data_IF_969390202553
#
_entry.id   IF_969390202553
#
_cell.length_a   1.000
_cell.length_b   1.000
_cell.length_c   1.000
_cell.angle_alpha   90.00
_cell.angle_beta   90.00
_cell.angle_gamma   90.00
#
_symmetry.space_group_name_H-M   'P 1'
#
loop_
_entity.id
_entity.type
_entity.pdbx_description
1 polymer ?
#
# COMPACT_ATOMS: atom_id res chain seq x y z
N UNK A 1 18.97 -14.47 31.37
CA UNK A 1 18.58 -13.45 30.74
C UNK A 1 17.97 -13.75 30.01
N UNK A 2 16.53 -13.57 30.31
CA UNK A 2 15.40 -14.26 29.66
C UNK A 2 15.41 -14.07 28.10
N UNK A 3 15.01 -14.67 26.90
CA UNK A 3 14.90 -13.96 25.21
C UNK A 3 13.66 -14.53 25.41
N UNK A 4 12.71 -13.59 25.07
CA UNK A 4 11.15 -13.82 24.62
C UNK A 4 11.02 -14.34 23.66
N UNK A 5 10.76 -15.27 22.87
CA UNK A 5 10.57 -15.73 21.59
C UNK A 5 9.13 -15.15 21.26
N UNK A 6 8.94 -13.80 20.10
CA UNK A 6 7.37 -13.44 20.10
C UNK A 6 6.93 -14.78 19.20
N UNK A 7 5.87 -15.07 20.32
CA UNK A 7 4.49 -15.44 20.20
C UNK A 7 3.52 -14.65 19.45
N UNK A 8 3.95 -15.17 18.53
CA UNK A 8 2.16 -13.79 17.76
C UNK A 8 1.30 -14.03 18.39
N UNK A 9 0.49 -13.80 18.99
CA UNK A 9 -0.81 -13.60 19.46
C UNK A 9 -1.26 -12.41 19.42
N UNK A 10 -2.02 -12.08 18.69
CA UNK A 10 -2.55 -10.99 18.59
C UNK A 10 -4.08 -11.39 17.09
N UNK A 11 -4.88 -12.09 17.72
CA UNK A 11 -5.85 -11.34 16.37
C UNK A 11 -6.73 -10.62 16.96
N UNK A 12 -7.08 -9.56 15.91
CA UNK A 12 -8.25 -8.55 15.70
C UNK A 12 -7.11 -7.29 14.79
N UNK A 13 -8.40 -7.12 13.96
CA UNK A 13 -7.89 -5.54 12.78
C UNK A 13 -6.78 -5.43 12.28
N UNK A 14 -7.11 -5.66 10.81
CA UNK A 14 -6.24 -5.43 9.63
C UNK A 14 -4.92 -6.62 9.10
N UNK A 15 -6.03 -7.90 9.00
CA UNK A 15 -5.51 -9.27 8.42
C UNK A 15 -6.55 -8.91 6.91
N UNK A 16 -6.04 -8.33 6.13
CA UNK A 16 -7.12 -8.33 4.71
C UNK A 16 -6.48 -6.93 4.12
N UNK A 17 -5.34 -7.14 3.46
CA UNK A 17 -5.25 -6.80 2.40
C UNK A 17 -5.33 -8.21 1.22
N UNK A 18 -6.55 -8.79 1.12
CA UNK A 18 -6.56 -9.37 -0.45
C UNK A 18 -6.32 -8.44 -1.34
N UNK A 19 -6.20 -8.30 -2.44
CA UNK A 19 -5.48 -7.98 -3.36
C UNK A 19 -7.00 -7.50 -3.99
N UNK A 20 -7.18 -5.93 -4.30
CA UNK A 20 -8.22 -5.38 -5.13
C UNK A 20 -8.01 -6.10 -6.27
N UNK A 21 -8.71 -6.67 -6.98
CA UNK A 21 -8.15 -7.22 -8.38
C UNK A 21 -8.44 -6.03 -9.42
N UNK A 22 -6.74 -5.57 -9.30
CA UNK A 22 -6.31 -4.22 -10.10
C UNK A 22 -6.95 -5.02 -11.89
N UNK A 23 -7.02 -6.30 -12.21
CA UNK A 23 -7.36 -6.46 -13.53
C UNK A 23 -8.82 -6.49 -13.26
N UNK A 24 -9.80 -6.34 -12.07
CA UNK A 24 -11.23 -6.11 -12.61
C UNK A 24 -11.32 -4.13 -13.04
N UNK A 25 -10.51 -3.36 -12.23
CA UNK A 25 -10.59 -2.23 -12.62
C UNK A 25 -9.87 -1.92 -14.22
N UNK A 26 -8.67 -2.26 -14.11
CA UNK A 26 -8.20 -2.31 -15.78
C UNK A 26 -8.96 -2.69 -16.64
N UNK A 27 -9.73 -3.54 -16.25
CA UNK A 27 -10.60 -4.62 -17.63
C UNK A 27 -11.44 -3.95 -18.03
N UNK A 28 -12.57 -3.45 -17.17
CA UNK A 28 -13.85 -3.01 -17.11
C UNK A 28 -13.57 -0.82 -16.91
N UNK A 29 -12.69 -0.61 -16.66
CA UNK A 29 -12.41 0.77 -17.16
C UNK A 29 -11.90 1.31 -18.13
N UNK A 30 -11.43 -0.03 -19.51
CA UNK A 30 -10.49 0.29 -20.00
C UNK A 30 -9.61 1.51 -19.88
N UNK A 31 -9.03 1.68 -18.78
CA UNK A 31 -7.67 2.57 -17.98
C UNK A 31 -6.34 1.85 -18.77
N UNK A 32 -5.60 2.85 -18.71
CA UNK A 32 -4.21 2.02 -19.16
C UNK A 32 -3.84 1.97 -17.70
N UNK A 33 -2.51 0.89 -17.66
CA UNK A 33 -1.62 0.86 -16.55
C UNK A 33 -0.61 1.89 -16.16
N UNK A 34 -0.50 2.88 -17.01
CA UNK A 34 0.46 4.27 -16.67
C UNK A 34 -0.67 5.14 -15.50
N UNK A 35 -1.72 5.10 -15.78
CA UNK A 35 -2.82 5.78 -14.91
C UNK A 35 -3.35 5.48 -13.79
N UNK A 36 -3.01 4.08 -13.49
CA UNK A 36 -3.13 3.69 -11.97
C UNK A 36 -2.20 2.86 -11.16
N UNK A 37 -1.95 3.69 -10.55
CA UNK A 37 -1.10 3.67 -8.87
C UNK A 37 -1.75 2.64 -8.24
N UNK A 38 -1.08 2.59 -7.33
CA UNK A 38 -1.23 1.38 -6.16
C UNK A 38 -0.97 1.24 -5.05
N UNK A 39 -1.01 1.50 -4.03
CA UNK A 39 -0.35 1.54 -2.04
C UNK A 39 0.84 2.88 -2.48
N UNK A 40 0.47 3.67 -3.38
CA UNK A 40 1.59 4.38 -2.36
C UNK A 40 1.16 5.10 -1.59
N UNK A 41 2.42 5.85 -0.92
CA UNK A 41 2.32 6.30 0.09
C UNK A 41 2.28 7.62 -0.08
N UNK A 42 1.18 8.99 0.51
CA UNK A 42 1.70 10.31 0.03
C UNK A 42 1.92 10.63 1.46
N UNK A 43 3.19 11.49 1.42
CA UNK A 43 3.75 12.03 2.34
C UNK A 43 2.79 13.55 2.95
N UNK A 44 2.59 13.55 4.48
CA UNK A 44 1.17 14.83 4.76
C UNK A 44 2.09 15.73 4.86
N UNK A 45 1.35 17.02 4.86
CA UNK A 45 1.95 18.56 4.64
C UNK A 45 3.11 18.85 5.08
N UNK A 46 3.59 18.14 6.37
CA UNK A 46 4.71 18.55 7.06
C UNK A 46 5.75 17.22 6.78
N UNK A 47 5.47 16.36 5.80
CA UNK A 47 6.90 15.32 5.48
C UNK A 47 7.31 14.68 6.67
N UNK A 48 6.58 14.65 7.76
CA UNK A 48 6.76 13.84 8.96
C UNK A 48 6.40 12.63 9.00
N UNK A 49 4.93 12.14 8.45
CA UNK A 49 4.41 10.90 8.09
C UNK A 49 3.92 10.55 6.77
N UNK A 50 4.29 9.36 6.61
CA UNK A 50 3.71 8.97 4.64
C UNK A 50 2.18 8.12 5.11
N UNK A 51 1.36 8.43 4.45
CA UNK A 51 -0.33 7.77 4.58
C UNK A 51 -0.43 6.48 3.16
N UNK A 52 -0.66 5.34 3.44
CA UNK A 52 -1.14 4.83 2.21
C UNK A 52 -2.31 5.46 1.66
N UNK A 53 -2.64 5.47 0.19
CA UNK A 53 -3.51 5.46 -0.96
C UNK A 53 -3.52 4.30 -1.21
N UNK A 54 -4.77 3.38 -1.15
CA UNK A 54 -5.00 2.22 -1.74
C UNK A 54 -4.67 2.34 -3.26
N UNK A 55 -5.61 3.28 -4.10
CA UNK A 55 -5.02 3.06 -5.45
C UNK A 55 -5.57 4.92 -5.81
N UNK A 56 -4.90 5.35 -6.70
CA UNK A 56 -4.60 6.19 -7.47
C UNK A 56 -4.87 6.15 -8.90
N UNK A 57 -5.64 7.02 -9.42
CA UNK A 57 -6.27 6.63 -10.99
C UNK A 57 -6.30 8.41 -11.53
N UNK A 58 -5.78 8.10 -12.50
CA UNK A 58 -5.42 9.69 -13.24
C UNK A 58 -6.06 9.55 -14.46
N UNK A 59 -7.53 10.72 -14.54
CA UNK A 59 -7.83 10.60 -16.31
C UNK A 59 -7.71 12.18 -16.64
N UNK A 60 -8.44 12.30 -17.68
CA UNK A 60 -8.34 13.60 -17.97
C UNK A 60 -8.83 14.43 -17.56
N UNK A 61 -9.98 14.38 -16.71
CA UNK A 61 -10.81 15.23 -15.73
C UNK A 61 -10.79 15.16 -14.46
N UNK A 62 -9.72 14.38 -13.58
CA UNK A 62 -9.06 14.59 -12.16
C UNK A 62 -8.20 13.82 -11.75
N UNK A 63 -7.94 14.05 -10.60
CA UNK A 63 -6.52 12.66 -9.65
C UNK A 63 -7.27 12.14 -8.58
N UNK A 64 -7.67 11.11 -8.57
CA UNK A 64 -8.98 9.95 -8.07
C UNK A 64 -7.88 9.54 -6.84
N UNK A 65 -8.28 9.86 -5.70
CA UNK A 65 -7.45 8.98 -4.48
C UNK A 65 -8.72 8.49 -3.77
N UNK A 66 -8.01 7.07 -3.87
CA UNK A 66 -9.26 6.33 -3.30
C UNK A 66 -8.69 4.96 -2.26
N UNK A 67 -9.54 4.80 -1.36
CA UNK A 67 -9.27 4.19 -0.33
C UNK A 67 -10.52 2.73 -0.55
N UNK A 68 -9.71 1.54 -0.18
CA UNK A 68 -10.68 0.28 -0.75
C UNK A 68 -10.98 -0.10 0.74
N UNK A 69 -11.86 -0.47 0.90
CA UNK A 69 -12.30 -1.57 2.40
C UNK A 69 -13.04 -2.76 2.10
N UNK A 70 -13.13 -3.40 2.92
CA UNK A 70 -13.47 -4.81 2.70
C UNK A 70 -14.75 -5.02 4.24
N UNK A 71 -14.99 -3.91 4.60
CA UNK A 71 -15.86 -4.26 5.59
C UNK A 71 -17.19 -5.00 5.19
N UNK A 72 -17.93 -5.57 6.68
CA UNK A 72 -19.20 -6.08 6.64
C UNK A 72 -20.08 -5.47 7.53
N UNK A 73 -21.58 -5.06 7.64
CA UNK A 73 -22.08 -4.96 8.37
C UNK A 73 -22.55 -3.95 8.05
N UNK A 74 -23.40 -3.26 9.34
CA UNK A 74 -23.91 -1.95 8.84
C UNK A 74 -22.88 -0.46 9.41
N UNK A 75 -22.39 0.29 8.71
CA UNK A 75 -21.62 1.39 8.97
C UNK A 75 -22.48 2.27 9.02
N UNK A 76 -21.97 3.52 10.05
CA UNK A 76 -22.85 4.14 10.42
C UNK A 76 -22.24 5.80 11.00
N UNK A 77 -22.54 7.07 10.78
CA UNK A 77 -21.39 8.45 11.28
C UNK A 77 -22.43 8.17 13.01
N UNK A 78 -21.51 8.43 14.10
CA UNK A 78 -21.70 8.47 15.61
C UNK A 78 -21.30 9.68 15.88
N UNK A 79 -20.86 10.77 15.11
CA UNK A 79 -20.51 11.78 15.02
C UNK A 79 -19.15 12.26 13.98
N UNK A 80 -18.75 13.58 14.49
CA UNK A 80 -18.06 14.19 13.39
C UNK A 80 -16.26 13.43 13.17
N UNK A 81 -16.25 12.74 14.13
CA UNK A 81 -14.42 12.19 13.75
C UNK A 81 -14.79 10.32 13.96
N UNK A 82 -16.09 10.01 14.20
CA UNK A 82 -16.10 8.29 14.81
C UNK A 82 -17.34 8.10 13.79
N UNK A 83 -16.99 6.75 13.24
CA UNK A 83 -18.08 6.04 12.78
C UNK A 83 -18.14 4.83 13.41
N UNK A 84 -19.26 3.58 13.37
CA UNK A 84 -19.11 2.97 14.11
C UNK A 84 -19.56 1.73 12.76
N UNK A 85 -19.10 0.54 13.07
CA UNK A 85 -19.29 -1.01 12.27
C UNK A 85 -20.24 -1.95 13.46
N UNK A 86 -21.13 -2.23 12.65
CA UNK A 86 -22.42 -2.78 13.34
C UNK A 86 -22.45 -4.10 12.84
N UNK A 87 -21.66 -5.55 12.87
CA UNK A 87 -21.74 -6.63 12.31
C UNK A 87 -22.66 -7.09 13.16
N UNK A 88 -24.13 -7.95 12.57
CA UNK A 88 -24.88 -9.02 12.72
C UNK A 88 -24.12 -10.56 12.55
N UNK A 89 -23.78 -11.01 13.49
CA UNK A 89 -23.01 -12.33 13.11
C UNK A 89 -24.96 -13.24 13.98
N UNK A 90 -25.58 -14.08 13.06
CA UNK A 90 -26.90 -15.72 12.87
C UNK A 90 -25.81 -16.33 13.60
N UNK A 91 -25.78 -17.04 14.90
CA UNK A 91 -25.52 -18.49 15.21
C UNK A 91 -27.06 -18.97 15.30
N UNK A 92 -26.91 -20.48 15.60
CA UNK A 92 -27.87 -21.29 15.42
C UNK A 92 -29.07 -21.15 16.30
N UNK A 93 -28.71 -20.33 17.24
CA UNK A 93 -29.29 -20.49 18.85
C UNK A 93 -29.25 -18.47 19.45
N UNK A 94 -28.54 -17.51 18.73
CA UNK A 94 -28.20 -16.75 19.05
C UNK A 94 -27.68 -15.50 18.57
N UNK A 95 -27.97 -14.07 18.20
CA UNK A 95 -27.53 -13.14 17.41
C UNK A 95 -26.54 -12.33 18.36
N UNK A 96 -25.48 -12.44 17.82
CA UNK A 96 -23.89 -11.91 18.32
C UNK A 96 -24.26 -10.41 17.01
N UNK A 97 -24.03 -9.43 18.19
CA UNK A 97 -23.87 -8.13 17.49
C UNK A 97 -22.58 -7.58 17.53
N UNK A 98 -21.43 -7.45 17.28
CA UNK A 98 -19.80 -6.71 17.18
C UNK A 98 -20.06 -5.42 16.55
N UNK A 99 -19.43 -4.26 17.42
CA UNK A 99 -19.66 -3.13 17.39
C UNK A 99 -18.36 -2.66 17.35
N UNK A 100 -17.59 -2.00 16.31
CA UNK A 100 -16.44 -1.72 16.31
C UNK A 100 -16.84 0.25 16.28
N UNK A 101 -15.57 0.75 16.84
CA UNK A 101 -15.70 2.20 16.31
C UNK A 101 -13.88 2.43 15.59
N UNK A 102 -14.54 3.43 14.36
CA UNK A 102 -13.35 3.46 13.46
C UNK A 102 -13.19 4.88 13.25
N UNK A 103 -12.22 5.42 12.67
CA UNK A 103 -11.89 6.69 12.64
C UNK A 103 -12.93 7.45 11.16
N UNK A 104 -13.41 8.58 10.87
CA UNK A 104 -13.70 8.93 9.88
C UNK A 104 -13.49 9.08 8.75
N UNK A 105 -13.58 7.56 7.68
CA UNK A 105 -12.80 7.07 6.70
C UNK A 105 -12.86 8.72 5.93
N UNK A 106 -13.72 8.83 5.66
CA UNK A 106 -14.04 10.37 4.76
C UNK A 106 -13.20 11.61 4.95
N UNK A 107 -13.44 12.03 6.51
CA UNK A 107 -12.32 13.12 6.72
C UNK A 107 -10.81 12.44 6.18
N UNK A 108 -10.29 10.88 6.22
CA UNK A 108 -9.13 10.35 6.22
C UNK A 108 -9.07 10.70 4.80
N UNK A 109 -9.65 10.63 3.66
CA UNK A 109 -8.85 10.38 2.47
C UNK A 109 -9.23 11.53 1.38
N UNK A 110 -10.00 12.62 2.43
CA UNK A 110 -10.21 13.96 2.18
C UNK A 110 -8.82 14.61 2.42
N UNK A 111 -8.21 14.26 3.40
CA UNK A 111 -7.08 14.38 4.19
C UNK A 111 -5.98 13.97 2.97
N UNK A 112 -6.06 12.77 2.53
CA UNK A 112 -4.83 12.52 1.61
C UNK A 112 -4.94 13.05 -0.04
N UNK A 113 -6.46 12.86 0.17
CA UNK A 113 -5.83 14.14 -1.34
C UNK A 113 -5.58 14.98 -1.21
N UNK A 114 -6.19 15.80 -0.23
CA UNK A 114 -4.92 17.62 0.11
C UNK A 114 -3.66 17.17 0.08
N UNK A 115 -3.60 16.13 0.88
CA UNK A 115 -1.71 15.86 0.84
C UNK A 115 -1.55 15.25 -0.15
N UNK A 116 -2.07 15.01 -0.87
CA UNK A 116 -1.20 14.46 -2.21
C UNK A 116 -1.00 16.05 -3.15
N UNK A 117 -2.54 16.63 -3.03
CA UNK A 117 -2.27 17.91 -3.79
C UNK A 117 -1.19 18.80 -3.61
N UNK A 118 -0.67 18.38 -2.50
CA UNK A 118 -0.19 19.41 -1.52
C UNK A 118 1.38 19.05 -1.94
N UNK A 119 1.79 17.81 -1.96
CA UNK A 119 2.81 17.15 -2.63
C UNK A 119 3.18 17.24 -3.62
N UNK A 120 2.19 17.54 -4.84
CA UNK A 120 2.52 17.52 -6.61
C UNK A 120 2.74 18.90 -6.74
N UNK A 121 2.50 19.65 -5.74
CA UNK A 121 2.65 21.14 -5.56
C UNK A 121 4.17 21.86 -5.30
N UNK A 122 4.54 21.14 -4.44
CA UNK A 122 6.08 21.28 -4.13
C UNK A 122 7.01 20.42 -5.43
N UNK A 123 6.47 19.19 -5.56
CA UNK A 123 7.44 18.78 -6.97
C UNK A 123 6.76 19.72 -7.90
N UNK A 124 6.67 20.85 -8.19
CA UNK A 124 6.77 21.67 -9.16
C UNK A 124 5.63 21.35 -10.06
N UNK A 125 4.58 20.60 -9.56
CA UNK A 125 2.85 20.77 -10.88
C UNK A 125 1.88 20.94 -9.87
N UNK A 126 1.82 22.29 -10.25
CA UNK A 126 0.45 22.86 -9.86
C UNK A 126 -0.41 22.64 -10.35
N UNK A 127 -1.54 22.12 -9.76
CA UNK A 127 -3.00 21.76 -10.33
C UNK A 127 -3.84 22.43 -8.97
N UNK A 128 -5.38 22.41 -9.26
CA UNK A 128 -6.00 22.90 -8.58
C UNK A 128 -6.66 21.90 -7.65
N UNK A 129 -6.77 22.02 -6.08
CA UNK A 129 -7.00 20.76 -5.32
C UNK A 129 -8.80 20.33 -5.61
N UNK A 130 -9.53 21.24 -6.34
CA UNK A 130 -10.99 20.66 -6.94
C UNK A 130 -10.01 19.73 -7.73
N UNK A 131 -9.29 19.54 -8.13
CA UNK A 131 -9.41 18.04 -9.53
C UNK A 131 -8.43 16.41 -8.75
N UNK A 132 -8.36 17.09 -6.95
CA UNK A 132 -8.19 15.87 -6.94
C UNK A 132 -9.23 15.20 -5.80
N UNK A 133 -10.04 14.37 -6.46
CA UNK A 133 -11.05 13.78 -5.86
C UNK A 133 -11.19 12.45 -4.71
N UNK A 134 -11.39 12.79 -3.76
CA UNK A 134 -11.63 11.48 -3.02
C UNK A 134 -12.77 10.70 -2.96
N UNK A 135 -12.09 9.05 -2.79
CA UNK A 135 -13.21 8.00 -2.37
C UNK A 135 -13.05 6.90 -2.06
N UNK A 136 -14.15 6.34 -0.94
CA UNK A 136 -14.32 5.59 -0.70
C UNK A 136 -14.77 4.47 -0.91
N UNK A 137 -14.40 2.91 -1.41
CA UNK A 137 -14.63 1.96 -2.20
C UNK A 137 -14.93 1.03 -1.00
N UNK A 138 -16.39 0.10 -0.87
CA UNK A 138 -16.67 -0.87 -0.25
C UNK A 138 -17.23 -2.15 -1.21
N UNK A 139 -16.27 -2.88 -1.00
CA UNK A 139 -16.22 -4.06 -1.82
C UNK A 139 -16.99 -5.37 -1.58
N UNK A 140 -17.28 -5.17 -0.03
CA UNK A 140 -18.85 -6.27 0.76
C UNK A 140 -20.15 -6.51 0.05
N UNK A 141 -20.74 -7.13 -0.55
CA UNK A 141 -22.15 -6.93 -0.73
C UNK A 141 -22.33 -6.74 0.85
N UNK A 142 -22.00 -7.44 1.91
CA UNK A 142 -22.46 -7.06 3.41
C UNK A 142 -22.07 -5.82 3.86
N UNK A 143 -21.43 -4.93 3.00
CA UNK A 143 -21.30 -3.55 3.61
C UNK A 143 -22.75 -3.12 3.43
N UNK A 144 -23.40 -2.23 4.13
CA UNK A 144 -24.43 -1.28 4.45
C UNK A 144 -24.11 -0.08 5.02
N UNK A 145 -24.47 0.98 4.23
CA UNK A 145 -23.99 2.62 4.83
C UNK A 145 -25.49 2.47 5.44
N UNK A 146 -25.33 3.76 5.97
CA UNK A 146 -26.61 4.45 6.97
C UNK A 146 -27.03 5.78 5.38
N UNK A 147 -28.55 5.74 5.80
CA UNK A 147 -28.84 6.82 4.92
C UNK A 147 -28.08 8.13 4.94
N UNK A 148 -27.59 8.58 5.23
CA UNK A 148 -26.90 9.68 5.63
C UNK A 148 -25.24 10.20 5.07
N UNK A 149 -24.26 8.57 5.20
CA UNK A 149 -23.66 8.21 4.41
C UNK A 149 -23.40 8.21 2.88
N UNK A 150 -25.03 7.49 2.52
CA UNK A 150 -24.90 6.87 0.91
C UNK A 150 -25.11 7.86 0.02
N UNK A 151 -25.25 9.25 0.80
CA UNK A 151 -25.68 10.04 -0.02
C UNK A 151 -24.78 10.63 -0.47
N UNK A 152 -23.37 10.64 0.29
CA UNK A 152 -22.22 11.58 -0.20
C UNK A 152 -21.29 10.52 -1.45
N UNK A 153 -21.51 11.49 -2.25
CA UNK A 153 -20.61 11.08 -3.43
C UNK A 153 -19.46 10.54 -3.40
N UNK A 154 -18.87 10.55 -2.33
CA UNK A 154 -17.18 10.35 -1.90
C UNK A 154 -17.50 9.00 -1.53
N UNK A 155 -18.36 8.35 -1.05
CA UNK A 155 -18.94 6.86 -0.70
C UNK A 155 -19.52 5.77 -1.56
N UNK A 156 -18.41 5.00 -2.10
CA UNK A 156 -19.46 4.37 -3.09
C UNK A 156 -19.61 2.95 -2.80
N UNK A 157 -20.31 2.41 -2.45
CA UNK A 157 -20.98 1.24 -2.24
C UNK A 157 -21.22 0.35 -3.21
N UNK A 158 -21.04 -1.15 -2.41
CA UNK A 158 -20.94 -2.32 -3.61
C UNK A 158 -21.76 -2.43 -4.68
N UNK A 159 -23.52 -2.06 -4.61
CA UNK A 159 -23.69 -1.59 -5.59
C UNK A 159 -23.38 -1.03 -6.89
N UNK A 160 -22.83 -0.15 -6.33
CA UNK A 160 -22.70 1.18 -7.27
C UNK A 160 -21.25 1.02 -7.70
N UNK A 161 -19.85 0.38 -7.53
CA UNK A 161 -18.96 0.12 -7.64
C UNK A 161 -18.63 -0.01 -9.29
N UNK A 162 -19.40 -0.88 -10.19
CA UNK A 162 -19.42 -1.35 -11.16
C UNK A 162 -19.83 0.64 -12.13
N UNK A 163 -21.17 0.95 -12.07
CA UNK A 163 -21.42 2.70 -12.36
C UNK A 163 -20.03 3.23 -11.86
N UNK A 164 -19.90 3.16 -11.15
CA UNK A 164 -18.36 4.07 -10.47
C UNK A 164 -17.11 4.04 -11.57
N UNK A 165 -16.93 2.51 -11.74
CA UNK A 165 -15.54 2.39 -12.47
C UNK A 165 -15.90 2.57 -13.96
N UNK A 166 -17.24 2.71 -14.36
CA UNK A 166 -17.60 2.47 -15.97
C UNK A 166 -17.72 4.60 -16.17
N UNK A 167 -17.99 5.55 -15.14
CA UNK A 167 -17.99 6.59 -15.39
C UNK A 167 -16.39 6.91 -15.04
N UNK A 168 -15.29 6.45 -14.93
CA UNK A 168 -14.07 6.77 -15.06
C UNK A 168 -13.70 6.88 -16.03
N UNK A 169 -14.07 5.24 -17.44
CA UNK A 169 -14.07 5.13 -18.51
C UNK A 169 -14.34 6.20 -19.27
N UNK A 170 -15.74 6.24 -19.32
CA UNK A 170 -16.35 7.55 -20.16
C UNK A 170 -15.32 8.65 -19.73
N UNK A 171 -15.38 9.43 -19.15
CA UNK A 171 -14.22 10.58 -18.45
C UNK A 171 -13.15 10.51 -19.03
N UNK A 172 -12.52 9.08 -19.07
CA UNK A 172 -11.15 8.94 -19.92
C UNK A 172 -11.53 9.03 -21.82
N UNK A 173 -12.58 8.63 -22.15
CA UNK A 173 -12.48 8.52 -23.54
C UNK A 173 -13.10 9.79 -24.10
N UNK A 174 -13.88 10.12 -23.64
CA UNK A 174 -14.54 11.65 -23.82
C UNK A 174 -13.58 13.02 -23.85
N UNK A 175 -12.55 13.29 -22.75
CA UNK A 175 -11.23 13.42 -22.83
C UNK A 175 -9.98 13.57 -24.07
N UNK A 176 -9.85 11.89 -24.79
CA UNK A 176 -9.03 11.70 -25.52
C UNK A 176 -9.58 11.85 -26.58
N UNK A 177 -10.73 11.86 -27.06
CA UNK A 177 -11.16 12.34 -27.88
C UNK A 177 -11.50 14.05 -28.04
N UNK A 178 -11.83 14.71 -27.13
CA UNK A 178 -11.12 16.42 -27.09
C UNK A 178 -10.41 17.22 -26.89
N UNK A 179 -9.47 16.12 -27.24
CA UNK A 179 -8.05 16.71 -27.02
C UNK A 179 -7.43 17.97 -27.61
N UNK A 180 -8.09 18.26 -28.48
CA UNK A 180 -7.97 19.26 -29.49
C UNK A 180 -8.97 20.50 -29.13
N UNK A 181 -9.69 20.58 -27.98
CA UNK A 181 -9.59 21.95 -26.59
C UNK A 181 -8.51 22.33 -25.74
N UNK A 182 -8.29 23.85 -26.18
CA UNK A 182 -7.68 24.17 -24.84
C UNK A 182 -7.85 23.93 -23.72
N UNK A 183 -7.09 23.30 -22.76
CA UNK A 183 -7.75 23.09 -21.52
C UNK A 183 -8.08 24.19 -19.91
N UNK A 184 -7.58 25.48 -20.69
CA UNK A 184 -8.54 26.78 -20.05
C UNK A 184 -9.80 27.04 -20.46
N UNK A 185 -10.48 26.24 -21.19
CA UNK A 185 -11.78 26.15 -21.56
C UNK A 185 -12.28 25.01 -20.80
N UNK A 186 -12.11 23.74 -20.95
CA UNK A 186 -12.72 22.84 -20.66
C UNK A 186 -12.89 22.07 -18.67
N UNK A 187 -11.68 22.80 -18.29
CA UNK A 187 -11.47 22.56 -16.61
C UNK A 187 -10.64 21.18 -16.68
N UNK A 188 -10.19 20.58 -17.89
CA UNK A 188 -9.74 19.19 -17.49
C UNK A 188 -7.94 19.38 -17.78
N UNK A 189 -7.18 18.57 -16.81
CA UNK A 189 -5.82 18.16 -17.42
C UNK A 189 -5.30 18.00 -18.58
N UNK A 190 -4.40 18.93 -18.98
CA UNK A 190 -3.84 19.02 -20.38
C UNK A 190 -2.98 17.96 -20.39
N UNK A 191 -2.31 17.25 -21.77
CA UNK A 191 -1.23 16.93 -21.49
C UNK A 191 -0.35 16.57 -20.85
N UNK A 192 0.71 17.97 -20.73
CA UNK A 192 1.84 18.12 -20.38
C UNK A 192 1.48 17.86 -18.53
N UNK A 193 0.30 18.06 -18.04
CA UNK A 193 0.35 17.88 -16.45
C UNK A 193 -0.31 17.12 -16.18
N UNK A 194 -1.02 16.01 -17.13
CA UNK A 194 -1.05 14.18 -17.31
C UNK A 194 0.11 13.62 -16.89
N UNK A 195 0.77 13.87 -17.90
CA UNK A 195 2.46 13.31 -17.84
C UNK A 195 3.64 13.94 -16.79
N UNK A 196 3.15 14.89 -16.10
CA UNK A 196 3.94 15.36 -14.84
C UNK A 196 3.01 14.78 -13.86
N UNK A 197 2.10 14.21 -13.50
CA UNK A 197 1.27 13.82 -12.31
C UNK A 197 2.13 12.45 -12.51
N UNK A 198 1.74 11.75 -13.59
CA UNK A 198 2.34 10.43 -13.91
C UNK A 198 3.67 10.23 -13.32
N UNK A 199 4.95 11.10 -13.69
CA UNK A 199 5.61 11.06 -13.36
C UNK A 199 6.56 10.97 -12.30
N UNK A 200 5.28 12.26 -11.42
CA UNK A 200 5.56 12.48 -10.04
C UNK A 200 4.76 11.17 -9.14
N UNK A 201 3.90 10.60 -9.40
CA UNK A 201 3.79 9.23 -8.89
C UNK A 201 4.11 8.18 -9.30
N UNK A 202 4.91 7.77 -10.00
CA UNK A 202 5.51 7.04 -10.45
C UNK A 202 7.04 6.74 -9.87
N UNK A 203 7.68 8.00 -9.19
CA UNK A 203 8.56 8.17 -7.71
C UNK A 203 7.76 8.22 -6.48
N UNK A 204 6.82 7.54 -6.40
CA UNK A 204 6.45 7.40 -5.14
C UNK A 204 6.76 6.43 -4.80
N UNK A 205 7.17 6.16 -3.06
CA UNK A 205 7.20 4.91 -2.61
C UNK A 205 5.77 4.21 -2.06
N UNK A 206 6.10 3.06 -1.94
CA UNK A 206 5.35 1.66 -1.67
C UNK A 206 5.38 1.71 0.01
N UNK A 207 5.08 0.18 0.73
CA UNK A 207 5.90 -0.22 1.64
C UNK A 207 7.27 -0.89 1.22
N UNK A 208 7.92 -1.39 2.11
CA UNK A 208 8.55 -2.30 1.59
C UNK A 208 8.21 -3.57 2.26
N UNK A 209 8.81 -4.79 2.06
CA UNK A 209 8.20 -6.20 2.12
C UNK A 209 9.37 -6.86 2.44
N UNK A 210 8.72 -7.38 3.63
CA UNK A 210 9.69 -8.87 4.12
C UNK A 210 8.75 -9.77 3.78
N UNK A 211 9.34 -10.82 3.01
CA UNK A 211 8.96 -12.27 2.67
C UNK A 211 10.11 -13.24 4.02
N UNK A 212 9.44 -13.68 4.95
CA UNK A 212 10.16 -15.09 5.37
C UNK A 212 10.23 -16.28 4.77
N UNK A 213 11.21 -17.23 5.49
CA UNK A 213 11.15 -18.73 4.95
C UNK A 213 9.90 -19.51 5.38
N UNK A 214 9.05 -18.82 5.88
CA UNK A 214 8.12 -19.55 6.25
C UNK A 214 6.67 -19.07 5.20
N UNK A 215 7.37 -18.24 4.42
CA UNK A 215 6.30 -17.61 3.40
C UNK A 215 5.58 -16.63 3.86
N UNK A 216 5.25 -16.09 5.27
CA UNK A 216 4.44 -15.07 5.83
C UNK A 216 5.23 -13.65 5.00
N UNK A 217 4.54 -12.81 4.53
CA UNK A 217 4.54 -11.20 4.30
C UNK A 217 4.12 -10.94 5.45
N UNK A 218 5.27 -9.55 5.23
CA UNK A 218 5.20 -8.69 6.56
C UNK A 218 5.37 -7.14 5.59
N UNK A 219 4.61 -6.43 5.84
CA UNK A 219 4.38 -4.79 5.25
C UNK A 219 5.12 -3.89 5.82
N UNK A 220 5.63 -2.99 5.98
CA UNK A 220 5.90 -1.89 6.79
C UNK A 220 7.55 -1.36 6.39
N UNK A 221 8.48 -0.96 7.31
CA UNK A 221 9.48 -0.03 6.66
C UNK A 221 10.77 -0.56 7.48
N UNK A 222 11.71 -0.89 6.43
CA UNK A 222 12.94 -1.15 6.76
C UNK A 222 14.03 -0.13 7.10
N UNK A 223 14.26 -0.48 8.13
CA UNK A 223 15.52 0.72 9.30
C UNK A 223 16.61 0.47 9.36
N UNK A 224 17.31 -0.62 8.78
CA UNK A 224 18.51 -1.07 8.65
C UNK A 224 18.66 -2.78 9.08
N UNK A 225 20.04 -3.23 9.08
CA UNK A 225 20.34 -4.55 9.27
C UNK A 225 22.03 -4.28 9.79
N UNK A 226 22.63 -5.03 10.82
CA UNK A 226 24.13 -4.30 11.28
C UNK A 226 24.70 -5.30 10.38
N UNK A 227 25.65 -4.91 9.60
CA UNK A 227 26.95 -5.48 8.78
C UNK A 227 26.22 -6.01 7.26
N UNK A 228 24.84 -4.62 6.61
CA UNK A 228 24.64 -4.10 5.62
C UNK A 228 24.40 -3.35 5.32
N UNK A 229 25.82 -2.43 4.37
CA UNK A 229 24.89 -1.14 3.91
C UNK A 229 24.69 -1.48 2.44
N UNK A 230 23.60 -0.71 2.35
CA UNK A 230 22.57 -0.80 1.08
C UNK A 230 22.19 1.09 0.47
N UNK A 231 22.05 0.57 -0.56
CA UNK A 231 21.99 2.29 -1.49
C UNK A 231 19.90 1.68 -1.89
N UNK A 232 19.18 2.36 -0.65
CA UNK A 232 17.82 2.36 -1.83
C UNK A 232 17.30 2.46 -3.33
N UNK A 233 18.01 3.62 -3.25
CA UNK A 233 18.04 4.53 -4.93
C UNK A 233 18.71 3.44 -5.52
N UNK A 234 19.56 2.32 -5.54
CA UNK A 234 20.74 1.40 -6.78
C UNK A 234 19.76 0.00 -6.24
N UNK A 235 19.27 -0.22 -4.80
CA UNK A 235 18.99 -1.99 -4.83
C UNK A 235 17.11 -1.91 -4.60
N UNK A 236 16.46 -2.56 -5.11
CA UNK A 236 15.16 -3.31 -5.55
C UNK A 236 14.80 -4.24 -4.31
N UNK A 237 15.96 -4.95 -4.31
CA UNK A 237 15.57 -6.90 -3.67
C UNK A 237 17.03 -7.24 -2.57
N UNK A 238 16.78 -7.45 -1.80
CA UNK A 238 17.75 -8.19 -0.85
C UNK A 238 17.20 -9.71 -0.60
N UNK A 239 17.61 -10.55 -0.75
CA UNK A 239 17.92 -12.17 -0.94
C UNK A 239 18.88 -12.96 -0.20
N UNK A 240 18.30 -13.09 0.89
CA UNK A 240 18.94 -13.51 2.13
C UNK A 240 19.27 -15.42 1.98
N UNK A 241 20.21 -16.33 1.59
CA UNK A 241 20.87 -17.49 1.75
C UNK A 241 21.48 -17.93 2.59
N UNK A 242 20.72 -19.18 3.10
CA UNK A 242 21.83 -19.58 4.64
C UNK A 242 22.60 -20.49 3.68
N UNK A 243 23.99 -20.09 4.15
CA UNK A 243 25.16 -21.40 3.50
C UNK A 243 25.14 -21.95 4.77
N UNK A 244 24.82 -23.27 3.82
CA UNK A 244 25.35 -24.95 4.63
C UNK A 244 24.14 -25.37 4.74
N UNK A 245 24.31 -27.07 4.69
CA UNK A 245 23.08 -28.21 5.16
C UNK A 245 23.02 -27.77 6.60
N UNK A 246 21.82 -28.23 6.96
CA UNK A 246 21.04 -27.69 8.43
C UNK A 246 21.89 -28.65 9.45
N UNK A 247 22.34 -29.64 9.01
CA UNK A 247 23.29 -30.74 9.52
C UNK A 247 24.66 -30.08 10.01
N UNK A 248 25.27 -29.55 8.97
CA UNK A 248 26.66 -29.24 9.23
C UNK A 248 26.20 -28.09 10.29
N UNK A 249 25.52 -26.93 9.76
CA UNK A 249 25.74 -25.70 10.64
C UNK A 249 25.60 -25.71 12.05
N UNK A 250 24.74 -26.99 12.11
CA UNK A 250 24.35 -27.47 13.84
C UNK A 250 25.64 -27.80 14.79
N UNK A 251 25.68 -28.58 14.04
CA UNK A 251 27.47 -29.35 14.43
C UNK A 251 28.61 -28.02 14.83
N UNK A 252 28.78 -27.35 13.48
CA UNK A 252 29.71 -26.29 14.02
C UNK A 252 29.55 -25.08 14.98
N UNK A 253 28.08 -25.05 15.15
CA UNK A 253 27.29 -24.31 16.10
C UNK A 253 27.78 -24.75 17.70
N UNK A 254 27.99 -25.60 18.10
CA UNK A 254 28.42 -26.55 19.49
C UNK A 254 29.61 -26.57 18.86
N UNK A 255 30.39 -26.09 18.48
CA UNK A 255 31.87 -25.50 18.60
C UNK A 255 32.19 -24.06 18.38
N UNK A 256 30.99 -23.47 18.39
CA UNK A 256 31.06 -22.22 18.43
C UNK A 256 30.79 -21.01 17.49
N UNK A 257 31.29 -21.67 16.27
CA UNK A 257 30.80 -21.05 15.17
C UNK A 257 29.27 -20.54 14.89
N UNK A 258 29.39 -19.25 14.43
CA UNK A 258 28.01 -18.41 14.22
C UNK A 258 27.84 -19.31 12.45
N UNK A 259 26.49 -19.31 12.13
CA UNK A 259 26.23 -19.77 11.08
C UNK A 259 25.96 -18.50 10.17
N UNK A 260 26.21 -18.77 8.81
CA UNK A 260 26.77 -17.01 8.28
C UNK A 260 25.51 -17.05 7.08
N UNK A 261 25.12 -16.13 6.77
CA UNK A 261 23.92 -15.82 5.64
C UNK A 261 24.50 -14.93 4.69
N UNK A 262 24.33 -15.50 3.46
CA UNK A 262 24.63 -14.54 2.25
C UNK A 262 23.35 -13.53 2.06
N UNK A 263 23.99 -12.52 2.07
CA UNK A 263 23.14 -11.53 1.73
C UNK A 263 23.31 -11.23 -0.24
N UNK A 264 22.32 -11.24 -0.95
CA UNK A 264 22.58 -10.75 -2.26
C UNK A 264 21.37 -9.78 -2.40
N UNK A 265 21.95 -8.18 -3.28
CA UNK A 265 21.40 -7.33 -2.92
C UNK A 265 21.13 -7.12 -4.56
N UNK A 266 20.02 -6.52 -5.18
CA UNK A 266 19.69 -6.76 -6.89
C UNK A 266 19.40 -5.55 -7.41
N UNK A 267 19.90 -4.85 -8.59
CA UNK A 267 19.71 -3.71 -8.75
C UNK A 267 18.84 -3.40 -9.45
N UNK A 268 17.95 -1.86 -8.77
CA UNK A 268 16.79 -1.50 -8.87
C UNK A 268 16.62 -0.85 -10.75
N UNK A 269 15.28 -1.38 -11.51
CA UNK A 269 14.79 -1.46 -12.69
C UNK A 269 15.67 -2.28 -13.57
N UNK A 270 16.33 -3.26 -13.38
CA UNK A 270 16.56 -4.18 -14.40
C UNK A 270 15.42 -5.12 -14.90
N UNK A 271 15.34 -5.09 -16.28
CA UNK A 271 14.15 -5.65 -17.08
C UNK A 271 14.73 -6.85 -17.63
N UNK A 272 14.28 -7.80 -17.83
CA UNK A 272 14.74 -8.91 -18.55
C UNK A 272 14.93 -10.15 -17.59
N UNK A 273 14.39 -11.54 -18.28
CA UNK A 273 14.58 -12.64 -18.01
C UNK A 273 16.44 -13.38 -17.44
N UNK A 274 17.23 -13.05 -18.36
CA UNK A 274 18.22 -13.49 -17.78
C UNK A 274 19.35 -12.93 -16.24
N UNK A 275 18.79 -12.90 -15.58
CA UNK A 275 19.74 -12.59 -14.55
C UNK A 275 19.59 -11.23 -13.93
N UNK A 276 18.79 -11.07 -12.62
CA UNK A 276 18.95 -9.64 -12.11
C UNK A 276 20.27 -9.45 -12.08
N UNK A 277 21.14 -7.98 -12.52
CA UNK A 277 22.26 -7.63 -11.72
C UNK A 277 22.39 -7.45 -10.50
N UNK A 278 23.11 -8.01 -10.02
CA UNK A 278 24.01 -7.67 -8.52
C UNK A 278 24.07 -6.04 -8.27
N UNK A 279 23.72 -5.61 -7.29
CA UNK A 279 24.29 -3.77 -6.72
C UNK A 279 25.29 -4.21 -5.84
N UNK A 280 25.45 -5.68 -4.88
CA UNK A 280 26.37 -6.18 -4.06
C UNK A 280 26.07 -7.59 -3.78
N UNK A 281 27.43 -7.94 -2.70
CA UNK A 281 26.87 -9.06 -1.62
C UNK A 281 27.49 -8.74 -0.95
N UNK A 282 27.40 -9.37 0.15
CA UNK A 282 27.52 -9.32 1.76
C UNK A 282 27.24 -10.57 2.71
N UNK A 283 27.73 -11.06 3.45
CA UNK A 283 28.21 -11.99 4.11
C UNK A 283 28.05 -11.47 5.68
N UNK A 284 26.91 -12.36 6.54
CA UNK A 284 26.45 -11.54 7.61
C UNK A 284 26.26 -12.72 8.50
N UNK A 285 26.70 -12.56 9.96
CA UNK A 285 25.91 -13.64 10.97
C UNK A 285 24.43 -14.09 10.78
N UNK A 286 24.30 -15.04 11.37
CA UNK A 286 22.36 -15.93 11.38
C UNK A 286 21.70 -15.37 12.40
N UNK A 287 22.14 -14.64 13.33
CA UNK A 287 21.92 -14.11 14.83
C UNK A 287 21.66 -12.59 14.14
N UNK A 288 22.44 -12.00 13.04
CA UNK A 288 21.87 -10.79 12.95
C UNK A 288 20.37 -10.45 12.70
N UNK A 289 20.09 -9.47 13.57
CA UNK A 289 19.06 -8.78 12.91
C UNK A 289 18.74 -7.84 11.89
N UNK A 290 17.63 -8.00 10.79
CA UNK A 290 17.19 -6.84 10.02
C UNK A 290 15.60 -6.12 11.29
N UNK A 291 16.27 -4.51 11.40
CA UNK A 291 15.55 -3.98 12.06
C UNK A 291 13.98 -3.59 11.24
N UNK A 292 12.87 -3.57 11.07
CA UNK A 292 12.04 -3.49 10.23
C UNK A 292 10.32 -2.94 10.81
N UNK A 293 10.13 -1.83 10.66
CA UNK A 293 9.11 -1.37 11.38
C UNK A 293 7.81 -2.18 10.69
N UNK A 294 6.74 -2.47 11.55
CA UNK A 294 5.80 -3.23 10.61
C UNK A 294 4.46 -1.92 11.00
N UNK A 295 3.57 -1.83 9.52
CA UNK A 295 2.85 -1.42 9.54
C UNK A 295 1.63 -1.22 10.65
N UNK A 296 1.44 -0.06 11.01
CA UNK A 296 0.66 0.10 11.73
C UNK A 296 1.41 -0.22 13.69
N UNK A 297 2.23 -0.58 13.36
CA UNK A 297 3.19 -0.53 14.84
C UNK A 297 4.07 0.28 14.91
N UNK A 298 4.32 1.58 16.19
CA UNK A 298 5.00 1.87 16.59
C UNK A 298 6.46 1.95 16.75
N UNK A 299 6.73 0.34 16.76
CA UNK A 299 7.99 -0.01 17.58
C UNK A 299 8.27 -0.83 16.40
N UNK A 300 9.93 -1.16 16.18
CA UNK A 300 10.65 -1.42 15.19
C UNK A 300 10.83 -3.10 15.66
N UNK A 301 10.35 -4.24 15.01
CA UNK A 301 10.74 -5.49 15.32
C UNK A 301 12.14 -5.99 14.80
N UNK A 302 12.48 -6.75 15.52
CA UNK A 302 13.84 -7.43 15.11
C UNK A 302 13.55 -8.76 14.21
N UNK A 303 14.24 -8.72 13.37
CA UNK A 303 13.73 -10.24 12.45
C UNK A 303 15.13 -10.68 12.28
N UNK A 304 15.66 -11.74 12.60
CA UNK A 304 16.46 -12.82 12.33
C UNK A 304 16.95 -13.16 10.67
N UNK A 305 18.19 -12.54 10.41
CA UNK A 305 18.42 -12.71 8.78
C UNK A 305 18.16 -13.99 8.34
N UNK A 306 17.88 -15.08 9.21
CA UNK A 306 18.31 -16.40 9.05
C UNK A 306 17.04 -16.90 8.52
N UNK A 307 15.75 -15.77 9.11
CA UNK A 307 14.50 -16.11 9.27
C UNK A 307 13.56 -15.16 7.63
N UNK A 308 14.38 -14.68 7.23
CA UNK A 308 14.54 -13.61 5.85
C UNK A 308 13.83 -14.69 4.57
N UNK A 309 13.59 -14.94 3.66
CA UNK A 309 13.74 -15.13 2.19
C UNK A 309 14.39 -14.02 2.09
N UNK A 310 13.46 -13.03 1.67
CA UNK A 310 13.77 -11.70 0.58
C UNK A 310 13.00 -10.36 1.35
N UNK A 311 13.64 -9.46 0.95
CA UNK A 311 13.18 -7.90 1.34
C UNK A 311 12.87 -6.96 -0.39
N UNK A 312 11.93 -6.68 -0.25
CA UNK A 312 11.38 -5.98 -1.40
C UNK A 312 11.16 -4.57 -0.92
N UNK A 313 12.30 -3.53 -1.49
CA UNK A 313 12.65 -2.07 -0.99
C UNK A 313 11.90 -1.50 -2.30
N UNK A 314 11.05 -0.52 -1.59
CA UNK A 314 10.45 1.04 -2.17
C UNK A 314 11.56 2.14 -2.19
N UNK A 315 10.74 2.94 -2.09
CA UNK A 315 11.36 4.28 -2.61
C UNK A 315 11.47 5.20 -2.05
#
# INVERSE_FOLDING_TARGET
MNSRSVTVNGQSADKQTSAFPLSLLTRVSGLKKEDVFCNLRVPNQFQTAREEVSLIIVTGAAVYCIDVKQWAGMVSAQGPNTWQIQVKEEEQNFTNTSIHKVPNLLQAIVTKARDLCSHMQRCGVNLRQSLFLPRVLFLSPHCQLDNELSKRKELVSHSDVEDFVQSLQESYMTWVTDALTPSWLSGHLSFRQLGAVRHVLGQMGTWDLVKLCSGVELKGDYQGCQHLALSRQETDILEFRRGGTLTADTFWSLLGYTPQVLVKMYKRGAKGWLGKPLSGTATIPSNTHVVFRIRGEDQDAKIPASSIHTITLSI
#
